data_IF_789770796290
#
_entry.id   IF_789770796290
#
_cell.length_a   1.000
_cell.length_b   1.000
_cell.length_c   1.000
_cell.angle_alpha   90.00
_cell.angle_beta   90.00
_cell.angle_gamma   90.00
#
_symmetry.space_group_name_H-M   'P 1'
#
loop_
_entity.id
_entity.type
_entity.pdbx_description
1 polymer ?
#
# COMPACT_ATOMS: atom_id res chain seq x y z
N UNK A 1 -21.82 9.75 -7.81
CA UNK A 1 -20.96 9.19 -7.66
C UNK A 1 -21.98 7.74 -7.79
N UNK A 2 -20.75 6.74 -8.77
CA UNK A 2 -21.43 5.68 -9.00
C UNK A 2 -20.72 4.93 -7.95
N UNK A 3 -20.80 3.78 -7.63
CA UNK A 3 -19.97 2.51 -7.34
C UNK A 3 -18.29 2.11 -7.10
N UNK A 4 -17.80 2.27 -8.89
CA UNK A 4 -16.64 2.66 -8.84
C UNK A 4 -15.91 3.71 -8.62
N UNK A 5 -16.63 4.70 -8.65
CA UNK A 5 -16.31 6.20 -7.97
C UNK A 5 -15.89 6.05 -6.57
N UNK A 6 -17.25 5.15 -5.96
CA UNK A 6 -17.03 5.40 -4.33
C UNK A 6 -16.01 4.38 -4.40
N UNK A 7 -15.66 3.47 -4.76
CA UNK A 7 -14.29 2.66 -4.59
C UNK A 7 -12.92 2.92 -4.69
N UNK A 8 -12.82 3.99 -5.36
CA UNK A 8 -11.69 4.89 -6.26
C UNK A 8 -11.26 5.49 -5.28
N UNK A 9 -12.93 6.60 -4.39
CA UNK A 9 -12.23 7.31 -3.48
C UNK A 9 -12.28 6.57 -1.94
N UNK A 10 -12.25 5.57 -1.74
CA UNK A 10 -12.08 4.56 -1.00
C UNK A 10 -10.42 4.35 -0.73
N UNK A 11 -10.03 3.64 -2.05
CA UNK A 11 -8.50 3.21 -1.93
C UNK A 11 -8.21 4.70 -2.13
N UNK A 12 -8.22 5.82 -2.37
CA UNK A 12 -7.40 6.95 -1.78
C UNK A 12 -7.48 7.16 -0.50
N UNK A 13 -8.96 6.80 -0.20
CA UNK A 13 -8.29 7.03 1.31
C UNK A 13 -7.55 6.44 2.16
N UNK A 14 -7.56 5.41 1.99
CA UNK A 14 -7.21 4.25 2.86
C UNK A 14 -5.31 4.40 2.55
N UNK A 15 -5.32 4.77 1.52
CA UNK A 15 -3.50 5.16 0.82
C UNK A 15 -3.34 6.21 1.56
N UNK A 16 -4.16 7.41 1.81
CA UNK A 16 -3.58 9.11 2.37
C UNK A 16 -3.79 8.73 4.35
N UNK A 17 -4.33 7.74 4.71
CA UNK A 17 -4.45 7.23 6.10
C UNK A 17 -3.48 6.34 6.41
N UNK A 18 -3.07 5.46 5.55
CA UNK A 18 -1.50 4.73 5.68
C UNK A 18 -0.60 5.21 5.94
N UNK A 19 -0.15 6.32 4.91
CA UNK A 19 1.13 7.35 4.74
C UNK A 19 0.60 8.33 6.35
N UNK A 20 -0.41 8.36 6.73
CA UNK A 20 -0.70 9.49 7.90
C UNK A 20 0.21 8.89 9.30
N UNK A 21 -0.38 7.36 9.45
CA UNK A 21 -0.21 6.45 10.59
C UNK A 21 1.28 5.87 10.52
N UNK A 22 2.06 6.22 9.15
CA UNK A 22 3.43 5.48 9.12
C UNK A 22 4.42 6.74 9.69
N UNK A 23 3.72 7.81 8.76
CA UNK A 23 4.44 9.44 9.71
C UNK A 23 4.34 9.56 11.12
N UNK A 24 3.25 9.49 11.30
CA UNK A 24 3.24 9.76 13.08
C UNK A 24 3.94 8.64 14.25
N UNK A 25 3.59 7.57 13.05
CA UNK A 25 4.38 6.37 14.02
C UNK A 25 5.90 6.30 14.36
N UNK A 26 6.37 6.54 12.97
CA UNK A 26 7.80 6.90 12.94
C UNK A 26 8.30 8.15 13.58
N UNK A 27 7.86 8.99 14.20
CA UNK A 27 8.29 10.17 14.69
C UNK A 27 7.55 10.15 16.15
N UNK A 28 6.65 9.20 16.51
CA UNK A 28 6.03 9.33 17.69
C UNK A 28 7.04 9.07 19.21
N UNK A 29 7.09 9.94 20.07
CA UNK A 29 7.42 9.59 21.33
C UNK A 29 7.53 9.03 22.33
N UNK A 30 5.71 8.62 22.35
CA UNK A 30 4.94 7.95 22.89
C UNK A 30 4.86 6.53 22.63
N UNK A 31 5.46 5.74 23.47
CA UNK A 31 5.53 3.97 22.59
C UNK A 31 4.36 3.61 22.79
N UNK A 32 3.41 3.72 23.19
CA UNK A 32 1.85 3.38 23.35
C UNK A 32 1.17 3.98 22.85
N UNK A 33 1.56 5.38 22.28
CA UNK A 33 0.70 5.65 20.83
C UNK A 33 1.13 5.48 19.75
N UNK A 34 2.62 5.10 19.67
CA UNK A 34 3.46 4.68 18.39
C UNK A 34 2.02 3.21 17.76
N UNK A 35 1.88 2.70 19.28
CA UNK A 35 1.85 1.07 18.78
C UNK A 35 0.98 1.09 18.06
N UNK A 36 -0.56 2.18 18.77
CA UNK A 36 -1.98 2.04 18.31
C UNK A 36 -1.93 2.87 16.92
N UNK A 37 -0.36 3.95 16.24
CA UNK A 37 -0.55 3.85 15.40
C UNK A 37 -0.13 2.73 13.60
N UNK A 38 0.88 1.98 14.37
CA UNK A 38 1.10 1.19 14.09
C UNK A 38 -0.22 -0.15 13.46
N UNK A 39 -1.22 -0.20 14.72
CA UNK A 39 -2.13 -1.11 14.75
C UNK A 39 -2.83 -0.55 13.59
N UNK A 40 -3.36 0.54 13.52
CA UNK A 40 -4.03 1.52 12.51
C UNK A 40 -3.78 1.24 11.36
N UNK A 41 -2.41 1.29 11.37
CA UNK A 41 -2.09 0.79 10.05
C UNK A 41 -2.01 -0.31 9.50
N UNK A 42 -1.75 -1.47 10.25
CA UNK A 42 -1.89 -2.45 9.91
C UNK A 42 -3.25 -2.84 9.70
N UNK A 43 -4.10 -2.34 10.13
CA UNK A 43 -5.57 -2.63 9.42
C UNK A 43 -6.21 -2.34 8.16
N UNK A 44 -5.39 -0.60 8.17
CA UNK A 44 -5.87 0.10 7.14
C UNK A 44 -5.07 -0.82 6.11
N UNK A 45 -3.77 -1.35 5.92
CA UNK A 45 -3.50 -2.36 4.96
C UNK A 45 -4.05 -3.56 4.40
N UNK A 46 -5.07 -3.96 5.62
CA UNK A 46 -6.25 -4.72 5.27
C UNK A 46 -7.19 -4.89 4.74
N UNK A 47 -7.64 -3.77 5.07
CA UNK A 47 -8.94 -3.10 4.46
C UNK A 47 -8.66 -2.47 3.16
N UNK A 48 -7.57 -1.78 2.94
CA UNK A 48 -7.37 -1.46 1.42
C UNK A 48 -6.94 -3.20 0.71
N UNK A 49 -6.53 -3.99 0.81
CA UNK A 49 -6.18 -4.97 -0.17
C UNK A 49 -7.59 -5.51 -0.24
N UNK A 50 -9.02 -5.82 0.71
CA UNK A 50 -10.20 -6.09 0.18
C UNK A 50 -10.61 -5.24 -0.38
N UNK A 51 -10.23 -4.10 -0.59
CA UNK A 51 -11.10 -2.74 -1.42
C UNK A 51 -10.76 -3.12 -2.73
N UNK A 52 -8.88 -3.02 -2.71
CA UNK A 52 -8.39 -3.54 -3.92
C UNK A 52 -8.92 -4.59 -4.70
N UNK A 53 -8.57 -6.08 -3.81
CA UNK A 53 -9.46 -7.10 -4.52
C UNK A 53 -10.70 -7.09 -5.05
N UNK A 54 -11.30 -6.28 -4.74
CA UNK A 54 -12.99 -6.26 -5.08
C UNK A 54 -12.80 -5.50 -6.22
N UNK A 55 -12.39 -4.15 -6.31
CA UNK A 55 -12.20 -3.38 -7.42
C UNK A 55 -11.99 -4.32 -8.51
N UNK A 56 -10.89 -4.93 -8.38
CA UNK A 56 -10.22 -6.16 -9.63
C UNK A 56 -10.72 -7.30 -10.01
N UNK A 57 -11.51 -7.70 -8.97
CA UNK A 57 -13.31 -8.71 -9.26
C UNK A 57 -13.95 -7.58 -10.24
N UNK A 58 -14.26 -7.05 -10.02
CA UNK A 58 -15.37 -5.71 -10.73
C UNK A 58 -15.12 -5.61 -11.96
N UNK A 59 -13.63 -5.81 -12.12
CA UNK A 59 -13.12 -5.28 -13.14
C UNK A 59 -12.74 -3.45 -13.18
N UNK A 60 -13.02 -3.01 -12.14
CA UNK A 60 -12.86 -1.71 -11.93
C UNK A 60 -11.11 -0.76 -11.71
N UNK A 61 -10.06 -1.80 -11.49
CA UNK A 61 -8.69 -2.18 -11.04
C UNK A 61 -7.78 -3.19 -12.02
N UNK A 62 -7.20 -3.02 -12.84
CA UNK A 62 -6.36 -3.67 -13.40
C UNK A 62 -5.10 -3.62 -13.45
N UNK A 63 -4.48 -4.61 -12.91
CA UNK A 63 -2.82 -4.59 -12.68
C UNK A 63 -2.38 -4.90 -14.14
N UNK A 64 -1.27 -4.82 -14.73
CA UNK A 64 -0.29 -4.99 -15.62
C UNK A 64 0.80 -5.52 -14.75
N UNK A 65 1.18 -6.85 -15.20
CA UNK A 65 2.18 -7.69 -14.85
C UNK A 65 3.61 -7.15 -15.29
N UNK A 66 4.41 -6.68 -14.96
CA UNK A 66 5.76 -6.28 -15.06
C UNK A 66 6.25 -7.28 -15.89
N UNK A 67 7.06 -7.04 -17.15
CA UNK A 67 7.60 -8.34 -18.35
C UNK A 67 8.74 -8.53 -17.54
N UNK A 68 8.56 -9.60 -18.15
CA UNK A 68 9.72 -10.72 -17.63
C UNK A 68 11.27 -10.08 -17.46
N UNK A 69 11.69 -9.74 -18.81
CA UNK A 69 13.01 -9.01 -18.96
C UNK A 69 13.23 -7.72 -17.75
N UNK A 70 12.46 -7.15 -17.44
CA UNK A 70 12.23 -5.88 -16.81
C UNK A 70 12.48 -6.34 -15.21
N UNK A 71 11.65 -7.09 -14.81
CA UNK A 71 11.98 -7.66 -13.58
C UNK A 71 13.57 -8.21 -13.55
N UNK A 72 14.22 -9.05 -14.44
CA UNK A 72 15.29 -9.65 -14.75
C UNK A 72 16.32 -8.50 -14.65
N UNK A 73 16.65 -7.58 -15.40
CA UNK A 73 16.84 -6.34 -15.35
C UNK A 73 17.24 -6.04 -14.14
N UNK A 74 16.38 -5.39 -13.40
CA UNK A 74 16.56 -5.19 -12.45
C UNK A 74 16.48 -5.61 -10.96
N UNK A 75 16.44 -7.11 -11.06
CA UNK A 75 17.29 -7.79 -10.67
C UNK A 75 18.85 -7.59 -10.42
N UNK A 76 19.06 -8.19 -11.79
CA UNK A 76 20.79 -8.14 -11.79
C UNK A 76 21.37 -6.59 -11.50
N UNK A 77 20.87 -5.17 -11.92
CA UNK A 77 20.90 -4.11 -11.57
C UNK A 77 21.48 -4.12 -9.93
N UNK A 78 20.53 -4.43 -8.95
CA UNK A 78 20.37 -4.50 -7.61
C UNK A 78 20.82 -5.52 -6.89
N UNK A 79 21.70 -6.46 -7.12
CA UNK A 79 22.06 -8.00 -6.89
C UNK A 79 23.24 -7.70 -6.83
N UNK A 80 23.80 -6.37 -7.92
CA UNK A 80 25.27 -6.00 -7.47
C UNK A 80 25.62 -5.28 -6.40
N UNK A 81 24.95 -4.29 -6.05
CA UNK A 81 24.64 -3.25 -4.63
C UNK A 81 24.65 -3.84 -3.53
N UNK A 82 25.33 -4.83 -3.44
CA UNK A 82 25.55 -5.42 -2.18
C UNK A 82 26.58 -3.99 -1.30
N UNK A 83 25.34 -3.71 -0.22
CA UNK A 83 26.09 -2.65 0.70
C UNK A 83 27.28 -3.69 1.49
N UNK A 84 28.92 -3.22 1.65
CA UNK A 84 29.67 -3.95 2.38
C UNK A 84 29.48 -3.56 3.82
#
# INVERSE_FOLDING_TARGET
>A
MNDQEHMDDLLLSEKKMSDNYDIFASECANIQLRDEFIKLFTQGHKTQTELFQTAQQKGWYQVEQAPENKITAAYQKYSSDKPQ
#
